data_IF_840422670872
#
_entry.id   IF_840422670872
#
_cell.length_a   1.000
_cell.length_b   1.000
_cell.length_c   1.000
_cell.angle_alpha   90.00
_cell.angle_beta   90.00
_cell.angle_gamma   90.00
#
_symmetry.space_group_name_H-M   'P 1'
#
loop_
_entity.id
_entity.type
_entity.pdbx_description
1 polymer ?
#
# COMPACT_ATOMS: atom_id res chain seq x y z
N UNK A 1 8.14 5.96 -11.12
CA UNK A 1 7.86 4.55 -12.31
C UNK A 1 7.22 3.25 -11.47
N UNK A 2 5.95 3.23 -10.71
CA UNK A 2 4.67 1.95 -10.16
C UNK A 2 5.21 0.92 -10.83
N UNK A 3 5.83 0.76 -12.02
CA UNK A 3 5.70 -0.23 -13.00
C UNK A 3 6.13 -1.55 -12.75
N UNK A 4 6.97 -1.74 -11.61
CA UNK A 4 7.87 -2.96 -11.33
C UNK A 4 7.63 -3.51 -10.13
N UNK A 5 6.56 -2.70 -9.13
CA UNK A 5 6.33 -2.86 -7.51
C UNK A 5 4.45 -3.81 -8.02
N UNK A 6 3.95 -3.90 -9.09
CA UNK A 6 2.67 -3.99 -9.48
C UNK A 6 3.08 -5.12 -10.49
N UNK A 7 4.13 -4.96 -11.26
CA UNK A 7 4.36 -5.98 -11.88
C UNK A 7 4.82 -7.17 -11.35
N UNK A 8 5.59 -6.91 -10.15
CA UNK A 8 6.60 -8.11 -9.51
C UNK A 8 5.06 -8.62 -8.81
N UNK A 9 3.65 -7.72 -7.84
CA UNK A 9 2.54 -8.90 -7.63
C UNK A 9 2.15 -9.95 -8.98
N UNK A 10 2.07 -8.98 -9.87
CA UNK A 10 1.84 -9.38 -11.46
C UNK A 10 3.02 -10.68 -11.82
N UNK A 11 3.82 -10.30 -11.89
CA UNK A 11 5.13 -11.32 -12.24
C UNK A 11 5.04 -13.11 -11.46
N UNK A 12 4.42 -13.10 -9.86
CA UNK A 12 4.56 -13.88 -9.20
C UNK A 12 2.85 -14.94 -10.07
N UNK A 13 2.72 -14.60 -11.56
CA UNK A 13 1.29 -15.06 -12.20
C UNK A 13 1.45 -14.75 -13.55
N UNK A 14 2.12 -14.32 -14.09
CA UNK A 14 1.67 -14.06 -15.86
C UNK A 14 2.95 -15.16 -16.33
N UNK A 15 2.42 -15.84 -16.14
CA UNK A 15 2.50 -16.65 -18.10
C UNK A 15 1.50 -16.17 -18.68
N UNK A 16 1.58 -15.64 -19.60
CA UNK A 16 0.74 -14.90 -20.38
C UNK A 16 -0.41 -15.81 -21.21
N UNK A 17 -1.46 -15.47 -20.77
CA UNK A 17 -3.19 -15.83 -21.53
C UNK A 17 -3.69 -14.58 -21.38
N UNK A 18 -3.86 -14.06 -22.72
CA UNK A 18 -4.47 -12.62 -23.35
C UNK A 18 -6.06 -13.08 -23.50
N UNK A 19 -7.13 -12.05 -23.20
CA UNK A 19 -8.28 -11.63 -24.11
C UNK A 19 -9.74 -11.63 -23.45
N UNK A 20 -10.27 -10.09 -23.68
CA UNK A 20 -10.96 -10.28 -24.45
C UNK A 20 -12.38 -9.76 -23.56
N UNK A 21 -12.67 -8.74 -23.31
CA UNK A 21 -14.05 -7.75 -23.56
C UNK A 21 -15.58 -7.91 -22.88
N UNK A 22 -15.60 -6.53 -22.81
CA UNK A 22 -17.17 -6.28 -22.14
C UNK A 22 -18.25 -6.11 -21.73
N UNK A 23 -18.37 -5.16 -21.24
CA UNK A 23 -19.90 -4.47 -21.23
C UNK A 23 -20.68 -4.37 -19.97
N UNK A 24 -21.07 -2.78 -19.81
CA UNK A 24 -22.38 -2.32 -18.89
C UNK A 24 -22.48 -1.15 -17.81
N UNK A 25 -22.48 -0.17 -18.24
CA UNK A 25 -24.28 0.53 -18.21
C UNK A 25 -24.15 1.43 -17.27
N UNK A 26 -23.93 2.66 -17.31
CA UNK A 26 -24.77 3.86 -16.34
C UNK A 26 -25.95 3.51 -15.50
N UNK A 27 -25.87 4.20 -14.52
CA UNK A 27 -26.81 5.51 -14.24
C UNK A 27 -26.56 6.66 -13.14
N UNK A 28 -26.74 7.68 -13.78
CA UNK A 28 -26.66 9.03 -12.89
C UNK A 28 -27.57 9.17 -11.94
N UNK A 29 -27.46 10.47 -11.10
CA UNK A 29 -28.81 11.49 -10.64
C UNK A 29 -28.77 10.72 -8.76
N UNK A 30 -29.02 11.73 -8.11
CA UNK A 30 -28.59 13.43 -7.96
C UNK A 30 -28.64 14.33 -6.47
N UNK A 31 -28.50 14.68 -6.29
CA UNK A 31 -28.22 16.21 -5.57
C UNK A 31 -29.10 15.81 -3.98
N UNK A 32 -28.17 16.48 -2.81
CA UNK A 32 -28.90 17.97 -2.24
C UNK A 32 -29.72 17.58 -1.19
N UNK A 33 -29.27 17.78 0.45
CA UNK A 33 -29.43 19.24 0.95
C UNK A 33 -29.55 19.00 2.64
N UNK A 34 -28.63 19.62 3.14
CA UNK A 34 -29.01 21.08 4.18
C UNK A 34 -28.74 20.48 6.22
N UNK A 35 -27.77 20.82 6.34
CA UNK A 35 -28.10 22.11 7.65
C UNK A 35 -28.87 21.57 9.06
N UNK A 36 -28.12 21.60 10.24
CA UNK A 36 -28.29 23.10 11.25
C UNK A 36 -27.21 22.48 12.24
N UNK A 37 -26.63 23.64 12.86
CA UNK A 37 -25.78 23.88 14.36
C UNK A 37 -26.64 23.78 15.49
N UNK A 38 -25.65 23.88 16.44
CA UNK A 38 -26.02 24.34 17.45
C UNK A 38 -24.54 24.21 18.60
N UNK A 39 -24.03 24.86 19.19
CA UNK A 39 -23.76 25.58 19.83
C UNK A 39 -23.19 25.02 21.06
N UNK A 40 -22.10 25.10 21.87
CA UNK A 40 -20.97 25.36 22.97
C UNK A 40 -21.69 25.36 24.14
N UNK A 41 -20.53 25.51 25.54
CA UNK A 41 -19.94 25.93 26.34
C UNK A 41 -19.74 25.32 27.62
N UNK A 42 -18.91 25.77 28.29
CA UNK A 42 -17.58 26.55 28.13
C UNK A 42 -16.06 25.37 29.36
N UNK A 43 -15.00 25.92 29.42
CA UNK A 43 -13.74 25.99 30.34
C UNK A 43 -13.32 24.46 30.70
N UNK A 44 -11.78 24.65 30.34
CA UNK A 44 -10.83 24.81 31.51
C UNK A 44 -9.58 25.56 31.17
N UNK A 45 -9.32 26.83 31.32
CA UNK A 45 -8.44 27.18 30.83
C UNK A 45 -7.38 26.78 31.51
N UNK A 46 -5.83 25.96 31.27
CA UNK A 46 -4.41 25.85 31.77
C UNK A 46 -3.64 26.95 30.97
N UNK A 47 -3.06 27.21 30.96
CA UNK A 47 -2.22 28.51 30.00
C UNK A 47 -0.81 27.35 29.59
N UNK A 48 -1.25 27.27 28.14
CA UNK A 48 -0.19 26.20 27.16
C UNK A 48 0.04 27.41 26.10
N UNK A 49 0.43 28.41 26.00
CA UNK A 49 0.34 29.20 24.86
C UNK A 49 0.92 28.88 23.67
N UNK A 50 1.65 27.63 24.06
CA UNK A 50 2.29 27.13 22.64
C UNK A 50 1.51 26.45 21.51
N UNK A 51 0.57 25.79 22.60
CA UNK A 51 -0.44 24.64 22.39
C UNK A 51 -1.52 25.33 21.01
N UNK A 52 -1.72 26.69 20.95
CA UNK A 52 -2.50 27.13 20.12
C UNK A 52 -2.14 27.62 18.64
N UNK A 53 -0.56 27.73 18.72
CA UNK A 53 0.20 28.14 17.53
C UNK A 53 0.31 26.41 16.81
N UNK A 54 0.98 25.37 17.57
CA UNK A 54 0.88 24.44 16.74
C UNK A 54 -0.13 23.75 16.22
N UNK A 55 -1.39 23.60 17.12
CA UNK A 55 -2.93 23.54 16.33
C UNK A 55 -3.10 24.25 15.31
N UNK A 56 -2.95 25.25 15.16
CA UNK A 56 -2.89 26.10 13.81
C UNK A 56 -2.38 25.99 12.84
N UNK A 57 -1.45 25.74 13.26
CA UNK A 57 -0.39 25.28 12.20
C UNK A 57 -0.54 23.97 11.64
N UNK A 58 -0.68 22.79 12.43
CA UNK A 58 -1.12 21.54 12.00
C UNK A 58 -2.71 21.42 10.84
N UNK A 59 -3.42 21.91 11.41
CA UNK A 59 -4.91 22.46 11.15
C UNK A 59 -4.33 23.34 9.41
N UNK A 60 -3.51 24.42 9.45
CA UNK A 60 -3.42 24.90 8.18
C UNK A 60 -2.70 23.88 6.80
N UNK A 61 -1.38 23.15 7.89
CA UNK A 61 -1.30 22.30 6.90
C UNK A 61 -2.22 20.66 6.49
N UNK A 62 -3.00 20.24 7.03
CA UNK A 62 -3.90 19.47 7.22
C UNK A 62 -4.75 19.54 6.03
N UNK A 63 -5.51 21.28 5.70
CA UNK A 63 -5.93 21.85 4.88
C UNK A 63 -5.38 21.73 3.33
N UNK A 64 -4.02 22.11 3.72
CA UNK A 64 -3.17 22.02 2.29
C UNK A 64 -2.73 20.96 1.74
N UNK A 65 -2.58 20.05 2.68
CA UNK A 65 -2.70 18.40 2.39
C UNK A 65 -3.89 17.73 1.62
N UNK A 66 -4.94 17.92 2.50
CA UNK A 66 -6.08 17.27 1.91
C UNK A 66 -6.75 18.26 0.78
N UNK A 67 -6.33 19.24 0.53
CA UNK A 67 -6.29 19.69 -1.19
C UNK A 67 -5.85 19.67 -2.17
N UNK A 68 -4.42 18.33 -1.78
CA UNK A 68 -4.12 17.52 -2.94
C UNK A 68 -4.69 16.55 -3.16
N UNK A 69 -4.83 16.13 -4.74
CA UNK A 69 -6.30 15.14 -5.34
C UNK A 69 -4.55 13.85 -5.10
N UNK A 70 -4.07 13.93 -4.87
CA UNK A 70 -3.00 12.75 -4.89
C UNK A 70 -2.79 12.40 -3.73
N UNK A 71 -3.02 12.89 -2.75
CA UNK A 71 -3.61 12.84 -1.37
C UNK A 71 -4.25 11.01 -0.77
N UNK A 72 -4.20 10.38 -0.38
CA UNK A 72 -4.82 9.17 -0.44
C UNK A 72 -5.67 9.47 0.79
N UNK A 73 -5.58 10.06 2.33
CA UNK A 73 -5.74 10.26 3.55
C UNK A 73 -6.67 11.49 4.00
N UNK A 74 -7.39 12.38 3.29
CA UNK A 74 -7.66 13.79 3.41
C UNK A 74 -8.73 14.03 4.77
N UNK A 75 -8.86 12.68 5.23
CA UNK A 75 -9.87 12.51 6.43
C UNK A 75 -9.00 13.11 7.32
N UNK A 76 -7.85 12.16 7.66
CA UNK A 76 -6.82 11.91 8.42
C UNK A 76 -5.60 12.68 8.27
N UNK A 77 -5.42 13.88 7.38
CA UNK A 77 -4.94 14.57 7.32
C UNK A 77 -4.61 15.59 8.64
N UNK A 78 -5.31 15.95 9.15
CA UNK A 78 -5.51 16.69 10.78
C UNK A 78 -4.45 15.82 11.86
N UNK A 79 -4.81 14.55 11.63
CA UNK A 79 -4.29 13.35 12.79
C UNK A 79 -2.52 13.70 12.52
N UNK A 80 -2.69 13.62 11.06
CA UNK A 80 -1.01 13.18 10.52
C UNK A 80 -0.17 14.52 10.87
N UNK A 81 -0.70 15.48 10.30
CA UNK A 81 0.22 17.01 10.81
C UNK A 81 0.37 17.05 12.20
N UNK A 82 -0.68 16.97 12.89
CA UNK A 82 -0.75 17.12 14.65
C UNK A 82 0.60 16.56 14.75
N UNK A 83 0.50 14.54 14.56
CA UNK A 83 1.92 14.17 15.12
C UNK A 83 3.28 14.17 14.04
N UNK A 84 3.05 15.18 13.16
CA UNK A 84 3.99 15.72 12.74
C UNK A 84 5.04 17.00 13.23
N UNK A 85 3.98 17.59 13.89
CA UNK A 85 4.11 18.87 14.55
C UNK A 85 4.51 18.61 16.03
N UNK A 86 3.50 17.68 16.73
CA UNK A 86 4.20 16.87 18.31
C UNK A 86 5.20 16.58 18.18
N UNK A 87 5.81 15.67 17.02
CA UNK A 87 7.63 15.08 16.78
C UNK A 87 8.14 16.03 17.02
N UNK A 88 8.67 17.05 16.06
CA UNK A 88 9.52 17.73 15.46
C UNK A 88 9.42 18.88 16.28
N UNK A 89 8.06 19.51 16.49
CA UNK A 89 7.97 20.80 17.24
C UNK A 89 8.14 21.99 15.92
N UNK A 90 6.93 23.38 16.19
CA UNK A 90 6.87 23.87 15.16
C UNK A 90 7.98 24.89 14.65
N UNK A 91 8.85 25.04 16.23
CA UNK A 91 9.90 26.00 15.59
C UNK A 91 10.92 25.71 14.66
N UNK A 92 11.22 23.58 15.27
CA UNK A 92 12.14 23.00 14.33
C UNK A 92 11.37 22.95 12.94
N UNK A 93 9.93 22.88 12.29
CA UNK A 93 9.25 22.90 11.33
C UNK A 93 9.90 24.15 10.40
N UNK A 94 9.62 25.36 11.17
CA UNK A 94 9.90 26.70 10.32
C UNK A 94 11.45 27.00 10.25
N UNK A 95 12.50 26.25 10.93
CA UNK A 95 13.85 26.38 10.63
C UNK A 95 14.22 25.58 9.40
N UNK A 96 13.34 24.27 9.15
CA UNK A 96 13.34 23.90 8.15
C UNK A 96 12.98 24.08 6.82
N UNK A 97 11.84 24.94 6.96
CA UNK A 97 11.57 25.36 5.69
C UNK A 97 10.01 25.70 5.76
N UNK A 98 9.02 24.80 6.23
CA UNK A 98 7.63 23.81 6.56
C UNK A 98 7.12 25.19 6.68
N UNK A 99 6.38 25.72 5.66
CA UNK A 99 5.32 26.63 5.81
C UNK A 99 3.71 25.91 5.80
N UNK A 100 3.21 26.15 6.23
CA UNK A 100 1.46 25.93 6.53
C UNK A 100 0.95 25.37 4.60
N UNK A 101 1.75 25.97 3.65
CA UNK A 101 1.10 25.60 2.68
C UNK A 101 2.19 24.18 1.97
N UNK A 102 3.01 24.23 2.99
CA UNK A 102 3.88 22.87 2.34
C UNK A 102 3.15 21.39 2.36
N UNK A 103 2.21 21.24 2.90
CA UNK A 103 1.04 20.04 2.68
C UNK A 103 1.26 19.52 1.36
N UNK A 104 0.68 20.48 0.35
CA UNK A 104 0.61 19.90 -0.76
C UNK A 104 2.33 19.80 -2.04
N UNK A 105 3.51 20.21 -0.86
CA UNK A 105 5.05 19.72 -1.32
C UNK A 105 5.22 18.55 -1.96
N UNK A 106 5.67 18.11 -3.05
CA UNK A 106 6.08 16.91 -3.49
C UNK A 106 6.99 16.29 -2.34
N UNK A 107 6.52 14.78 -1.89
CA UNK A 107 7.32 14.73 -0.94
C UNK A 107 8.89 14.02 -0.46
N UNK A 108 10.08 13.89 -1.64
CA UNK A 108 11.22 14.02 -1.80
C UNK A 108 11.74 15.46 -1.62
N UNK A 109 10.88 16.40 -1.82
CA UNK A 109 11.57 17.77 -1.67
C UNK A 109 11.39 18.14 0.17
N UNK A 110 10.57 17.41 1.06
CA UNK A 110 10.84 17.66 2.11
C UNK A 110 11.97 16.96 3.21
N UNK A 111 12.38 17.21 4.10
CA UNK A 111 13.60 17.42 4.56
C UNK A 111 13.35 15.72 5.45
N UNK A 112 14.41 14.88 5.32
CA UNK A 112 14.24 13.85 5.32
C UNK A 112 13.79 13.58 6.75
N UNK A 113 14.15 14.36 7.93
CA UNK A 113 13.23 14.26 9.22
C UNK A 113 11.49 14.67 9.02
N UNK A 114 11.27 15.40 8.47
CA UNK A 114 9.90 15.28 8.49
C UNK A 114 9.27 14.50 7.35
N UNK A 115 10.19 14.00 6.74
CA UNK A 115 9.31 12.41 5.87
C UNK A 115 9.34 11.39 6.42
N UNK A 116 9.98 11.46 7.53
CA UNK A 116 10.07 10.30 8.60
C UNK A 116 8.77 10.47 9.70
N UNK A 117 8.40 11.58 10.52
CA UNK A 117 7.69 11.75 11.13
C UNK A 117 6.47 11.47 10.48
N UNK A 118 5.66 12.36 8.62
CA UNK A 118 4.75 11.81 8.27
C UNK A 118 4.62 10.29 8.09
N UNK A 119 5.55 10.05 7.49
CA UNK A 119 5.35 8.33 7.39
C UNK A 119 4.48 7.46 8.65
N UNK A 120 5.37 7.91 9.94
CA UNK A 120 4.46 7.48 11.18
C UNK A 120 3.81 8.27 11.27
N UNK A 121 3.23 9.13 11.24
CA UNK A 121 2.32 10.11 11.11
C UNK A 121 0.55 9.26 10.48
N UNK A 122 0.64 8.85 9.03
CA UNK A 122 0.56 8.04 8.52
C UNK A 122 -0.29 7.03 9.38
N UNK A 123 1.05 5.76 9.71
CA UNK A 123 0.89 4.68 10.19
C UNK A 123 0.24 4.95 11.72
N UNK A 124 -0.01 5.66 11.96
CA UNK A 124 -0.51 5.61 13.86
C UNK A 124 -1.69 6.01 13.45
N UNK A 125 -1.86 7.49 12.61
CA UNK A 125 -3.58 7.71 12.19
C UNK A 125 -4.52 7.06 11.48
N UNK A 126 -3.76 6.95 10.37
CA UNK A 126 -4.79 5.56 8.83
C UNK A 126 -5.07 4.45 9.85
N UNK A 127 -4.85 4.10 10.54
CA UNK A 127 -4.76 2.02 10.83
C UNK A 127 -4.64 1.35 9.80
N UNK A 128 -4.92 0.48 10.43
CA UNK A 128 -4.83 -0.76 9.44
C UNK A 128 -5.92 -0.82 8.74
N UNK A 129 -6.97 -0.56 8.55
CA UNK A 129 -8.08 -0.34 7.68
C UNK A 129 -8.13 0.44 6.77
N UNK A 130 -7.26 1.38 6.87
CA UNK A 130 -7.02 2.90 5.82
C UNK A 130 -5.61 2.31 5.31
N UNK A 131 -4.37 1.37 5.49
CA UNK A 131 -3.81 1.11 5.35
C UNK A 131 -4.25 -0.05 4.08
N UNK A 132 -5.14 -0.58 4.40
CA UNK A 132 -5.74 -1.92 3.26
C UNK A 132 -6.56 -1.17 2.68
N UNK A 133 -7.28 0.15 2.46
CA UNK A 133 -8.02 0.60 1.43
C UNK A 133 -6.85 1.05 0.74
N UNK A 134 -5.67 1.66 1.05
CA UNK A 134 -4.82 1.98 0.29
C UNK A 134 -4.14 1.00 -0.92
N UNK A 135 -3.84 -0.53 -0.06
CA UNK A 135 -3.32 -1.30 -1.01
C UNK A 135 -4.39 -1.75 -2.14
N UNK A 136 -5.36 -2.20 -2.39
CA UNK A 136 -6.62 -1.98 -2.66
C UNK A 136 -6.66 -0.87 -3.92
N UNK A 137 -6.63 0.62 -3.71
CA UNK A 137 -6.49 1.68 -4.59
C UNK A 137 -5.03 1.34 -5.28
N UNK A 138 -3.85 1.36 -4.61
CA UNK A 138 -2.80 1.26 -5.20
C UNK A 138 -3.46 -0.01 -6.66
N UNK A 139 -3.64 -0.89 -6.21
CA UNK A 139 -3.78 -2.22 -6.89
C UNK A 139 -4.63 -2.49 -7.74
N UNK A 140 -5.26 -1.22 -7.90
CA UNK A 140 -6.16 -1.05 -9.38
C UNK A 140 -6.07 0.41 -10.10
N UNK A 141 -5.06 0.65 -9.69
CA UNK A 141 -3.87 1.78 -10.43
C UNK A 141 -3.56 1.60 -12.14
N UNK A 142 -3.11 0.24 -11.93
CA UNK A 142 -2.64 -0.72 -13.07
C UNK A 142 -3.40 -1.99 -13.61
N UNK A 143 -4.59 -2.03 -14.55
CA UNK A 143 -5.46 -2.63 -14.70
C UNK A 143 -4.39 -4.16 -15.69
N UNK A 144 -3.41 -3.40 -16.42
CA UNK A 144 -2.12 -4.39 -17.25
C UNK A 144 -1.68 -5.28 -16.06
N UNK A 145 -1.17 -5.24 -14.84
CA UNK A 145 -1.18 -6.07 -13.68
C UNK A 145 -1.50 -7.20 -12.88
N UNK A 146 -2.87 -7.88 -13.63
CA UNK A 146 -3.34 -8.80 -12.89
C UNK A 146 -4.96 -7.92 -12.49
N UNK A 147 -5.49 -9.12 -11.77
CA UNK A 147 -6.95 -8.62 -10.91
C UNK A 147 -6.38 -7.91 -9.84
N UNK A 148 -7.32 -6.54 -9.44
CA UNK A 148 -7.42 -6.15 -8.47
C UNK A 148 -7.00 -6.66 -7.08
N UNK A 149 -6.13 -6.32 -6.04
CA UNK A 149 -6.65 -7.16 -4.47
C UNK A 149 -7.32 -7.29 -3.90
N UNK A 150 -8.22 -8.43 -3.43
CA UNK A 150 -9.30 -8.81 -2.78
C UNK A 150 -9.43 -7.91 -1.04
N UNK A 151 -10.09 -7.06 -0.84
CA UNK A 151 -10.36 -6.39 0.28
C UNK A 151 -9.75 -7.26 1.78
N UNK A 152 -10.61 -8.64 1.55
CA UNK A 152 -9.90 -9.61 2.63
C UNK A 152 -8.64 -9.58 2.32
N UNK A 153 -7.40 -10.04 1.66
CA UNK A 153 -6.17 -10.01 1.06
C UNK A 153 -5.63 -8.74 1.68
N UNK A 154 -6.13 -7.40 1.43
CA UNK A 154 -5.73 -5.96 1.73
C UNK A 154 -5.40 -6.24 3.18
N UNK A 155 -6.36 -5.88 3.69
CA UNK A 155 -7.06 -6.13 5.19
C UNK A 155 -6.15 -7.09 5.90
N UNK A 156 -5.67 -8.31 5.56
CA UNK A 156 -4.89 -9.21 6.43
C UNK A 156 -3.34 -8.46 6.04
N UNK A 157 -3.10 -8.24 4.37
CA UNK A 157 -1.33 -7.62 4.93
C UNK A 157 -1.11 -6.37 5.29
N UNK A 158 -2.81 -5.68 5.92
CA UNK A 158 -2.58 -4.45 6.76
C UNK A 158 -2.28 -5.15 8.15
N UNK A 159 -3.12 -5.95 8.94
CA UNK A 159 -2.56 -6.54 10.07
C UNK A 159 -1.53 -7.14 10.32
N UNK A 160 -1.02 -7.82 9.05
CA UNK A 160 0.14 -9.10 9.11
C UNK A 160 1.08 -8.48 8.99
N UNK A 161 1.64 -6.97 8.70
CA UNK A 161 2.57 -6.45 8.91
C UNK A 161 2.96 -5.54 9.54
N UNK A 162 4.19 -5.35 10.23
CA UNK A 162 4.79 -4.94 11.17
C UNK A 162 4.65 -2.91 10.83
N UNK A 163 4.71 -2.40 12.18
CA UNK A 163 4.54 -0.63 11.63
C UNK A 163 5.60 -0.49 10.85
N UNK A 164 7.16 -0.99 11.24
CA UNK A 164 8.85 -0.95 10.53
C UNK A 164 8.63 -1.25 9.27
N UNK A 165 7.72 -2.36 8.52
CA UNK A 165 7.58 -2.84 7.10
C UNK A 165 6.73 -1.68 6.42
N UNK A 166 5.74 -1.45 6.71
CA UNK A 166 4.81 -0.18 6.32
C UNK A 166 5.93 1.22 6.65
N UNK A 167 5.97 1.42 7.36
CA UNK A 167 7.01 2.61 7.06
C UNK A 167 7.90 2.57 5.55
N UNK A 168 8.56 1.18 5.73
CA UNK A 168 9.49 1.42 4.71
C UNK A 168 8.48 1.66 3.09
N UNK A 169 7.42 0.63 3.59
CA UNK A 169 6.87 0.65 1.95
C UNK A 169 6.50 1.74 1.85
N UNK A 170 5.44 2.36 2.62
CA UNK A 170 5.25 4.07 2.55
C UNK A 170 6.06 4.44 2.00
N UNK A 171 7.25 5.12 2.47
CA UNK A 171 8.27 5.82 2.32
C UNK A 171 9.14 5.31 0.94
N UNK A 172 8.80 4.37 0.08
CA UNK A 172 8.82 4.15 -1.37
C UNK A 172 7.86 4.58 -2.30
N UNK A 173 6.69 4.56 -1.59
CA UNK A 173 4.82 4.98 -2.21
C UNK A 173 5.08 6.02 -2.34
N UNK A 174 5.75 7.08 -1.37
CA UNK A 174 5.31 8.41 -1.37
C UNK A 174 6.72 9.28 -2.38
N UNK A 175 8.28 9.03 -1.88
CA UNK A 175 9.29 9.12 -3.24
C UNK A 175 8.92 8.36 -3.91
N UNK A 176 8.92 8.54 -4.99
CA UNK A 176 8.40 8.29 -6.30
C UNK A 176 9.49 6.95 -6.68
N UNK A 177 10.31 7.10 -6.48
CA UNK A 177 11.48 5.72 -5.98
C UNK A 177 11.53 4.26 -6.02
N UNK A 178 12.22 3.26 -6.48
CA UNK A 178 11.68 2.19 -6.46
C UNK A 178 11.98 1.73 -4.93
N UNK A 179 10.78 1.14 -3.91
CA UNK A 179 11.74 0.69 -2.49
C UNK A 179 13.05 -0.67 -3.37
N UNK A 180 14.01 -0.09 -2.52
CA UNK A 180 15.30 -1.24 -2.32
C UNK A 180 15.06 -2.67 -2.85
N UNK A 181 15.56 -3.21 -3.47
CA UNK A 181 15.64 -5.09 -3.77
C UNK A 181 15.58 -5.37 -2.14
N UNK A 182 16.31 -5.18 -1.32
CA UNK A 182 16.00 -5.29 -0.48
C UNK A 182 14.76 -5.47 0.78
N UNK A 183 14.37 -3.88 0.40
CA UNK A 183 13.19 -3.29 1.34
C UNK A 183 11.85 -4.02 0.30
N UNK A 184 11.94 -3.93 -0.79
CA UNK A 184 11.13 -5.05 -1.73
C UNK A 184 10.91 -6.41 -1.27
N UNK A 185 11.93 -7.12 -1.34
CA UNK A 185 12.13 -8.51 -1.23
C UNK A 185 11.44 -8.53 0.67
N UNK A 186 11.50 -7.81 1.54
CA UNK A 186 11.40 -8.20 3.22
C UNK A 186 9.93 -7.44 3.19
N UNK A 187 9.50 -6.48 2.43
CA UNK A 187 8.14 -6.30 2.62
C UNK A 187 6.96 -7.66 1.49
N UNK A 188 7.69 -8.19 0.35
CA UNK A 188 7.15 -9.61 -0.04
C UNK A 188 7.13 -10.81 0.74
N UNK A 189 8.22 -11.15 1.49
CA UNK A 189 8.55 -12.38 1.82
C UNK A 189 7.56 -11.82 3.65
N UNK A 190 7.51 -10.39 4.02
CA UNK A 190 6.36 -10.71 5.30
C UNK A 190 4.91 -10.91 4.74
N UNK A 191 4.64 -10.36 3.43
CA UNK A 191 2.88 -10.36 3.12
C UNK A 191 3.04 -11.69 2.97
N UNK A 192 3.96 -12.75 2.23
CA UNK A 192 3.57 -13.85 2.10
C UNK A 192 3.99 -15.03 2.95
N UNK A 193 4.23 -14.95 4.36
CA UNK A 193 4.52 -15.43 5.50
C UNK A 193 3.28 -14.80 6.30
N UNK A 194 2.80 -13.45 6.54
CA UNK A 194 1.36 -12.91 7.45
C UNK A 194 0.28 -13.89 6.48
N UNK A 195 0.48 -13.52 4.99
CA UNK A 195 -0.89 -13.96 4.43
C UNK A 195 -0.94 -14.87 3.03
N UNK A 196 -0.50 -15.99 3.81
CA UNK A 196 -0.28 -17.34 2.67
C UNK A 196 -1.43 -17.16 1.81
N UNK A 197 -2.85 -17.19 2.08
CA UNK A 197 -3.90 -17.46 1.62
C UNK A 197 -4.15 -16.44 0.03
N UNK A 198 -2.87 -15.22 0.06
CA UNK A 198 -3.46 -14.30 -1.12
C UNK A 198 -2.52 -15.21 -2.40
N UNK A 199 -1.90 -15.75 -2.42
CA UNK A 199 -1.14 -17.39 -3.07
C UNK A 199 -1.94 -18.18 -3.59
N UNK A 200 -3.18 -18.26 -2.95
CA UNK A 200 -4.57 -19.36 -2.87
C UNK A 200 -5.58 -18.67 -3.99
N UNK A 201 -5.66 -17.54 -3.45
CA UNK A 201 -6.77 -17.08 -4.17
C UNK A 201 -5.80 -16.34 -5.78
N UNK A 202 -4.89 -15.69 -5.46
CA UNK A 202 -4.33 -15.42 -7.21
C UNK A 202 -4.08 -17.16 -7.84
N UNK A 203 -3.90 -17.87 -7.45
CA UNK A 203 -3.70 -19.56 -8.45
C UNK A 203 -5.20 -19.66 -8.60
N UNK A 204 -6.36 -18.84 -7.48
CA UNK A 204 -7.66 -19.65 -8.12
C UNK A 204 -8.06 -18.40 -9.16
N UNK A 205 -7.83 -17.28 -8.68
CA UNK A 205 -8.21 -16.40 -9.74
C UNK A 205 -7.57 -16.07 -11.13
N UNK A 206 -6.16 -16.50 -10.89
CA UNK A 206 -5.60 -16.21 -12.59
C UNK A 206 -5.27 -17.75 -13.33
N UNK A 207 -5.10 -18.51 -12.91
CA UNK A 207 -4.84 -20.03 -13.48
C UNK A 207 -6.15 -21.04 -13.28
N UNK A 208 -7.55 -20.39 -12.81
CA UNK A 208 -9.06 -21.04 -12.74
C UNK A 208 -8.00 -22.10 -12.29
N UNK A 209 -7.89 -22.51 -10.82
CA UNK A 209 -7.68 -23.89 -10.30
C UNK A 209 -8.84 -23.84 -9.30
N UNK A 210 -8.80 -24.81 -8.78
CA UNK A 210 -9.66 -25.57 -7.71
C UNK A 210 -8.98 -25.09 -6.16
N UNK A 211 -9.74 -25.17 -5.62
CA UNK A 211 -8.80 -24.73 -3.78
C UNK A 211 -8.09 -25.21 -3.26
N UNK A 212 -8.20 -26.83 -3.47
CA UNK A 212 -7.12 -27.86 -3.39
C UNK A 212 -6.00 -27.86 -4.10
N UNK A 213 -6.00 -27.60 -5.22
CA UNK A 213 -4.75 -27.62 -6.07
C UNK A 213 -3.91 -26.55 -5.76
N UNK A 214 -5.02 -25.12 -5.72
CA UNK A 214 -4.03 -23.57 -5.09
C UNK A 214 -3.57 -23.95 -3.86
N UNK A 215 -3.80 -24.35 -2.79
CA UNK A 215 -3.59 -24.75 -1.52
C UNK A 215 -2.43 -25.72 -1.67
N UNK A 216 -2.67 -26.69 -2.80
CA UNK A 216 -1.58 -27.78 -2.54
C UNK A 216 0.13 -26.78 -3.42
N UNK A 217 -0.78 -25.87 -4.42
CA UNK A 217 0.48 -25.27 -4.72
C UNK A 217 1.32 -23.92 -4.07
N UNK A 218 0.34 -23.26 -3.25
CA UNK A 218 0.61 -22.12 -2.50
C UNK A 218 1.64 -23.16 -1.59
N UNK A 219 1.16 -23.97 -0.72
CA UNK A 219 2.16 -24.49 -0.14
C UNK A 219 3.70 -25.54 -0.31
N UNK A 220 3.48 -25.37 -1.77
CA UNK A 220 4.83 -25.96 -2.30
C UNK A 220 5.63 -24.87 -2.58
N UNK A 221 4.88 -23.93 -3.37
CA UNK A 221 5.99 -22.61 -3.77
C UNK A 221 6.23 -21.79 -2.89
N UNK A 222 5.84 -21.50 -1.34
CA UNK A 222 5.88 -20.53 -1.15
C UNK A 222 7.23 -20.20 -0.67
N UNK A 223 8.36 -21.30 -0.17
CA UNK A 223 9.64 -21.55 0.29
C UNK A 223 10.33 -20.85 -1.07
N UNK A 224 10.16 -21.39 -2.52
CA UNK A 224 10.47 -21.27 -3.33
C UNK A 224 10.78 -19.82 -3.82
N UNK A 225 9.45 -19.17 -3.65
CA UNK A 225 9.14 -17.83 -4.04
C UNK A 225 9.90 -16.74 -3.00
N UNK A 226 9.76 -16.96 -1.52
CA UNK A 226 10.68 -16.44 -0.62
C UNK A 226 12.07 -16.13 -1.32
N UNK A 227 12.49 -17.48 -1.48
CA UNK A 227 14.12 -18.05 -2.14
C UNK A 227 14.52 -17.14 -3.37
N UNK A 228 13.31 -16.81 -4.09
CA UNK A 228 13.52 -15.87 -5.16
C UNK A 228 13.49 -14.59 -5.19
N UNK A 229 12.73 -14.12 -4.27
CA UNK A 229 12.62 -12.91 -4.19
C UNK A 229 13.58 -12.06 -3.60
N UNK A 230 13.96 -13.00 -2.08
CA UNK A 230 15.62 -13.07 -1.65
C UNK A 230 16.79 -12.43 -2.32
N UNK A 231 16.87 -13.41 -3.61
CA UNK A 231 18.15 -13.26 -4.47
C UNK A 231 17.94 -13.00 -5.71
N UNK A 232 16.81 -11.58 -5.83
CA UNK A 232 16.92 -11.04 -7.25
C UNK A 232 17.37 -11.16 -8.30
N UNK A 233 16.37 -13.15 -8.23
CA UNK A 233 16.92 -13.21 -9.76
C UNK A 233 15.39 -12.98 -10.78
N UNK A 234 14.50 -12.48 -9.85
CA UNK A 234 13.46 -12.18 -11.09
C UNK A 234 13.56 -11.17 -11.45
N UNK A 235 15.06 -10.08 -11.46
CA UNK A 235 15.38 -8.79 -12.76
C UNK A 235 16.06 -9.06 -13.74
N UNK A 236 16.87 -10.10 -13.64
CA UNK A 236 17.75 -10.33 -14.52
C UNK A 236 17.01 -10.89 -15.73
N UNK A 237 16.11 -11.28 -15.59
CA UNK A 237 15.47 -12.35 -16.88
C UNK A 237 15.75 -14.09 -16.90
N UNK A 238 16.80 -13.92 -15.90
CA UNK A 238 17.75 -15.34 -15.52
C UNK A 238 16.99 -15.54 -14.08
N UNK A 239 15.90 -15.82 -14.33
CA UNK A 239 15.32 -17.06 -13.18
C UNK A 239 15.94 -18.51 -13.45
N UNK A 240 16.60 -18.99 -12.64
CA UNK A 240 17.28 -20.28 -12.40
C UNK A 240 16.53 -21.32 -12.78
N UNK A 241 16.82 -21.89 -13.99
CA UNK A 241 16.17 -23.33 -14.49
C UNK A 241 16.13 -24.15 -13.49
N UNK A 242 16.80 -24.45 -12.27
CA UNK A 242 16.00 -25.23 -11.21
C UNK A 242 14.71 -24.97 -10.42
N UNK A 243 14.40 -23.47 -10.59
CA UNK A 243 12.84 -22.77 -10.09
C UNK A 243 11.93 -23.21 -11.31
N UNK A 244 12.34 -23.72 -12.52
CA UNK A 244 11.12 -23.87 -13.31
C UNK A 244 10.96 -25.09 -13.18
N UNK A 245 12.30 -26.34 -12.98
CA UNK A 245 11.87 -27.53 -12.84
C UNK A 245 11.22 -27.68 -11.56
N UNK A 246 11.39 -27.19 -9.76
CA UNK A 246 10.86 -27.28 -8.91
C UNK A 246 9.69 -26.32 -9.30
N UNK A 247 9.07 -25.35 -10.45
CA UNK A 247 7.45 -24.95 -10.31
C UNK A 247 6.61 -26.30 -11.21
N UNK A 248 7.17 -26.90 -12.22
CA UNK A 248 6.62 -28.25 -12.84
C UNK A 248 6.09 -29.42 -11.71
N UNK A 249 7.66 -29.31 -10.86
CA UNK A 249 7.24 -30.72 -10.05
C UNK A 249 6.33 -30.25 -8.83
N UNK A 250 5.63 -29.19 -8.63
CA UNK A 250 5.10 -28.57 -7.33
C UNK A 250 3.61 -28.81 -8.47
N UNK A 251 3.69 -28.50 -9.64
CA UNK A 251 1.95 -28.41 -10.62
C UNK A 251 1.69 -30.07 -10.58
N UNK A 252 2.86 -30.80 -11.12
CA UNK A 252 2.30 -32.45 -11.15
C UNK A 252 1.83 -33.07 -10.30
N UNK A 253 2.89 -32.52 -9.27
CA UNK A 253 2.76 -33.42 -7.76
C UNK A 253 1.16 -32.48 -6.83
N UNK A 254 0.53 -31.30 -6.94
CA UNK A 254 -0.89 -30.95 -6.97
C UNK A 254 -1.77 -31.67 -8.25
N UNK A 255 -1.06 -32.17 -8.89
CA UNK A 255 -2.59 -33.28 -9.87
C UNK A 255 -3.03 -31.82 -11.03
N UNK A 256 -2.35 -30.53 -11.18
CA UNK A 256 -2.51 -29.59 -12.42
C UNK A 256 -2.29 -30.09 -13.26
N UNK A 257 -3.34 -30.37 -14.69
CA UNK A 257 -2.70 -30.64 -15.74
C UNK A 257 -2.03 -29.05 -16.42
N UNK A 258 -0.98 -29.47 -16.93
CA UNK A 258 -0.08 -28.29 -17.44
C UNK A 258 -0.88 -28.30 -19.48
N UNK A 259 -1.60 -28.62 -19.68
CA UNK A 259 -2.75 -28.62 -20.63
C UNK A 259 -4.17 -27.71 -20.15
N UNK A 260 -4.36 -27.04 -19.03
CA UNK A 260 -5.19 -26.57 -17.88
C UNK A 260 -4.60 -24.92 -18.55
N UNK A 261 -3.13 -24.72 -18.40
CA UNK A 261 -2.57 -23.27 -18.43
C UNK A 261 -2.29 -22.86 -19.44
N UNK A 262 -2.59 -23.87 -20.84
CA UNK A 262 -2.34 -23.12 -21.98
C UNK A 262 -3.73 -22.31 -22.83
#
# INVERSE_FOLDING_TARGET
MKKVLFALLALCVVVPACGGDDAGSVTSMDESSSSSASASSPASEKADSSSSGEQAFAGALAASLASDPEFPFPDEGLCITESVVDEIGLDRLIELGITEDSGSDDFEVLPAEVQVAFINGIVDCVGKSGLATLLVQLSNEDLDDGPPLSMEDAECIAEGLSDEQWSSFLQGAFSGDELSDESGADFFVGVLEACPQILVNSFKDDLGLDQSQAECLAGSLTGTLIDVFTSGALETGDAPPEIFGELIEAFIGCGIDLAQLE
#
